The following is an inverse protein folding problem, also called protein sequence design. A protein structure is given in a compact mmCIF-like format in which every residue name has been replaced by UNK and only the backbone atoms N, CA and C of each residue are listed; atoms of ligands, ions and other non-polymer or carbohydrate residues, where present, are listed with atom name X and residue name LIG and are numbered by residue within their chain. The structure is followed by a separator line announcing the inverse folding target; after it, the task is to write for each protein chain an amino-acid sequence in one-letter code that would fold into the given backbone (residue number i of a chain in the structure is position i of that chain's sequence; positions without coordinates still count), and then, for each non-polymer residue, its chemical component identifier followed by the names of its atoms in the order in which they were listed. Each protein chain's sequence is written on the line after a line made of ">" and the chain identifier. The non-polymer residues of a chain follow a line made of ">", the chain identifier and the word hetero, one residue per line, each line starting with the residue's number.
data_IF_832160896212
#
_entry.id   IF_832160896212
#
_cell.length_a   1.000
_cell.length_b   1.000
_cell.length_c   1.000
_cell.angle_alpha   90.00
_cell.angle_beta   90.00
_cell.angle_gamma   90.00
#
_symmetry.space_group_name_H-M   'P 1'
#
loop_
_entity.id
_entity.type
_entity.pdbx_description
1 polymer ?
#
# COMPACT_ATOMS: atom_id res chain seq x y z
N UNK A 1 24.10 36.40 -10.83
CA UNK A 1 24.14 37.98 -9.87
C UNK A 1 24.83 38.46 -9.27
N UNK A 2 25.44 37.63 -7.71
CA UNK A 2 26.29 37.90 -7.09
C UNK A 2 27.31 38.39 -7.84
N UNK A 3 28.23 37.56 -9.12
CA UNK A 3 29.27 38.15 -9.80
C UNK A 3 29.04 39.32 -10.48
N UNK A 4 27.74 39.42 -11.25
CA UNK A 4 27.17 40.73 -11.70
C UNK A 4 27.44 41.78 -10.85
N UNK A 5 26.88 42.11 -9.18
CA UNK A 5 27.06 42.82 -8.49
C UNK A 5 28.60 43.13 -8.35
N UNK A 6 29.16 42.23 -7.99
CA UNK A 6 30.72 42.30 -8.20
C UNK A 6 31.31 43.54 -9.17
N UNK A 7 31.46 42.53 -10.62
CA UNK A 7 31.93 43.31 -11.27
C UNK A 7 31.63 44.28 -11.63
N UNK A 8 30.29 45.17 -11.13
CA UNK A 8 29.95 46.38 -11.57
C UNK A 8 30.07 47.49 -10.31
N UNK A 9 31.16 47.04 -9.49
CA UNK A 9 31.22 46.93 -8.21
C UNK A 9 30.34 48.03 -7.54
N UNK A 10 28.96 47.29 -7.40
CA UNK A 10 28.02 47.12 -6.05
C UNK A 10 28.24 46.93 -4.70
N UNK A 11 28.93 45.32 -4.58
CA UNK A 11 29.24 44.85 -3.77
C UNK A 11 31.36 44.81 -4.02
N UNK A 12 31.93 44.43 -2.94
CA UNK A 12 33.46 44.23 -2.49
C UNK A 12 33.73 42.70 -3.03
N UNK A 13 34.90 42.80 -3.72
CA UNK A 13 35.24 41.44 -4.21
C UNK A 13 35.58 39.93 -3.32
N UNK A 14 35.67 40.71 -1.88
CA UNK A 14 36.10 40.38 -0.89
C UNK A 14 34.44 39.87 -0.10
N UNK A 15 33.67 39.96 -0.32
CA UNK A 15 32.40 39.93 0.10
C UNK A 15 32.29 38.33 0.52
N UNK A 16 32.72 37.32 0.21
CA UNK A 16 32.50 36.33 1.43
C UNK A 16 33.09 36.13 2.68
N UNK A 17 34.77 36.75 3.00
CA UNK A 17 35.01 36.83 3.71
C UNK A 17 34.07 38.01 5.05
N UNK A 18 33.52 38.87 4.44
CA UNK A 18 32.75 39.85 5.30
C UNK A 18 31.67 39.16 5.88
N UNK A 19 31.07 38.37 4.71
CA UNK A 19 29.66 37.29 5.57
C UNK A 19 30.72 36.53 6.07
N UNK A 20 31.77 35.68 6.57
CA UNK A 20 32.01 35.12 7.37
C UNK A 20 32.30 36.00 8.79
N UNK A 21 33.13 37.22 8.77
CA UNK A 21 33.45 37.87 9.83
C UNK A 21 31.82 38.58 10.62
N UNK A 22 30.80 38.69 9.68
CA UNK A 22 29.19 38.77 9.97
C UNK A 22 28.59 37.78 10.79
N UNK A 23 28.75 36.33 10.24
CA UNK A 23 28.44 35.17 10.90
C UNK A 23 28.79 34.97 11.84
N UNK A 24 30.33 34.86 12.42
CA UNK A 24 30.68 34.81 13.48
C UNK A 24 30.37 35.79 14.73
N UNK A 25 30.29 36.88 14.46
CA UNK A 25 29.36 37.71 15.22
C UNK A 25 28.24 37.51 15.58
N UNK A 26 26.89 37.36 14.42
CA UNK A 26 26.05 36.37 14.42
C UNK A 26 26.21 35.61 15.96
N UNK A 27 26.70 34.54 15.66
CA UNK A 27 26.72 33.09 16.71
C UNK A 27 27.14 33.63 18.01
N UNK A 28 27.97 34.99 18.33
CA UNK A 28 28.18 35.52 19.40
C UNK A 28 27.10 36.04 20.32
N UNK A 29 26.47 37.38 19.15
CA UNK A 29 25.18 38.01 19.57
C UNK A 29 24.21 36.72 19.96
N UNK A 30 24.00 36.01 19.24
CA UNK A 30 22.47 34.68 19.38
C UNK A 30 23.00 34.31 20.76
N UNK A 31 24.09 34.11 21.51
CA UNK A 31 24.48 33.55 22.70
C UNK A 31 23.30 34.62 23.98
N UNK A 32 23.39 35.80 23.52
CA UNK A 32 22.75 37.16 24.42
C UNK A 32 21.46 37.31 23.77
N UNK A 33 20.55 36.62 23.73
CA UNK A 33 19.00 36.44 22.97
C UNK A 33 17.58 36.36 23.94
N UNK A 34 17.11 37.58 24.56
CA UNK A 34 15.72 37.69 25.15
C UNK A 34 14.82 36.47 24.91
N UNK A 35 14.05 36.37 25.85
CA UNK A 35 12.65 35.24 25.44
C UNK A 35 11.98 35.59 25.15
N UNK A 36 11.62 36.18 23.63
CA UNK A 36 10.86 36.22 22.80
C UNK A 36 10.59 35.07 22.00
N UNK A 37 8.68 34.76 20.83
CA UNK A 37 8.97 33.85 20.30
C UNK A 37 8.52 34.02 19.42
N UNK A 38 8.87 35.56 18.57
CA UNK A 38 9.43 35.95 17.67
C UNK A 38 10.82 35.84 17.24
N UNK A 39 11.64 36.43 17.89
CA UNK A 39 12.79 35.85 18.13
C UNK A 39 13.52 34.40 18.07
N UNK A 40 12.61 33.38 18.65
CA UNK A 40 12.81 32.07 18.66
C UNK A 40 12.52 31.48 17.23
N UNK A 41 11.50 31.56 16.84
CA UNK A 41 11.15 31.25 15.61
C UNK A 41 11.84 31.78 14.29
N UNK A 42 12.85 32.77 14.20
CA UNK A 42 13.92 33.68 13.42
C UNK A 42 14.84 32.79 13.72
N UNK A 43 14.87 32.51 15.12
CA UNK A 43 16.65 31.55 15.06
C UNK A 43 16.39 30.00 14.82
N UNK A 44 14.80 29.50 15.10
CA UNK A 44 15.08 28.09 14.64
C UNK A 44 14.72 27.57 13.19
N UNK A 45 14.96 28.98 12.41
CA UNK A 45 15.12 28.99 11.02
C UNK A 45 16.74 27.98 10.55
N UNK A 46 17.02 27.97 9.44
CA UNK A 46 18.23 27.08 8.91
C UNK A 46 19.26 28.22 8.52
N UNK A 47 19.21 29.35 8.55
CA UNK A 47 19.89 30.49 8.15
C UNK A 47 19.87 31.84 8.22
N UNK A 48 20.25 32.52 8.93
CA UNK A 48 20.05 34.12 9.37
C UNK A 48 20.73 35.11 8.60
N UNK A 49 20.20 35.81 7.83
CA UNK A 49 20.78 36.75 7.25
C UNK A 49 20.64 38.19 7.29
N UNK A 50 20.97 39.03 6.54
CA UNK A 50 20.23 40.84 6.80
C UNK A 50 19.40 40.81 6.99
N UNK A 51 18.36 41.00 6.25
CA UNK A 51 16.62 41.02 6.95
C UNK A 51 16.04 40.02 8.17
N UNK A 52 16.49 39.01 8.56
CA UNK A 52 16.89 38.25 9.87
C UNK A 52 17.05 39.22 10.68
N UNK A 53 18.44 39.90 10.81
CA UNK A 53 18.90 40.94 11.65
C UNK A 53 18.20 42.33 11.62
N UNK A 54 18.01 42.46 10.37
CA UNK A 54 16.87 44.23 10.69
C UNK A 54 15.61 43.56 11.35
N UNK A 55 14.76 42.21 11.89
CA UNK A 55 13.58 41.95 12.05
C UNK A 55 13.82 41.85 13.76
N UNK A 56 15.20 41.24 13.88
CA UNK A 56 16.00 41.23 15.40
C UNK A 56 15.98 42.75 16.03
N UNK A 57 16.96 43.14 15.28
CA UNK A 57 16.92 44.69 15.57
C UNK A 57 15.96 45.35 16.20
N UNK A 58 14.84 44.91 15.19
CA UNK A 58 13.28 46.04 15.01
C UNK A 58 12.24 45.62 16.42
N UNK A 59 12.25 44.15 16.56
CA UNK A 59 11.84 43.75 17.55
C UNK A 59 12.68 44.29 19.27
N UNK A 60 14.05 44.22 19.11
CA UNK A 60 14.75 44.72 20.26
C UNK A 60 14.29 45.93 20.55
N UNK A 61 14.11 46.72 19.39
CA UNK A 61 13.77 48.40 19.73
C UNK A 61 11.99 48.31 20.45
N UNK A 62 11.15 47.28 20.05
CA UNK A 62 9.89 47.43 20.78
C UNK A 62 10.47 47.22 22.62
N UNK A 63 11.04 46.05 22.80
CA UNK A 63 10.87 44.91 24.07
C UNK A 63 12.36 46.35 24.84
N UNK A 64 13.20 46.80 24.10
CA UNK A 64 14.14 48.07 25.32
C UNK A 64 13.92 48.98 24.80
N UNK A 65 12.50 49.71 24.76
CA UNK A 65 12.27 50.75 24.27
C UNK A 65 12.54 51.52 25.97
N UNK A 66 12.80 51.08 26.92
CA UNK A 66 13.22 52.04 28.11
C UNK A 66 14.50 51.96 28.59
N UNK A 67 15.60 52.03 28.21
CA UNK A 67 16.96 51.64 27.95
C UNK A 67 17.70 52.48 27.36
N UNK A 68 16.82 53.91 27.20
CA UNK A 68 17.46 54.53 26.08
C UNK A 68 18.11 55.49 27.06
N UNK A 69 19.62 56.02 26.85
CA UNK A 69 20.46 56.74 27.57
C UNK A 69 20.14 58.46 27.28
N UNK A 70 20.54 59.35 28.05
CA UNK A 70 20.19 60.88 27.77
C UNK A 70 20.34 61.30 26.42
N UNK A 71 21.15 61.07 25.52
CA UNK A 71 21.17 61.09 24.14
C UNK A 71 20.30 60.68 22.78
N UNK A 72 19.37 59.86 23.50
CA UNK A 72 18.92 59.00 22.74
C UNK A 72 19.22 57.91 22.52
N UNK A 73 20.45 57.14 22.31
CA UNK A 73 20.91 56.09 22.06
C UNK A 73 20.35 54.94 22.58
N UNK A 74 20.62 53.42 22.58
CA UNK A 74 20.36 52.46 23.33
C UNK A 74 21.59 52.07 23.37
N UNK A 75 21.53 51.63 25.12
CA UNK A 75 22.60 51.03 26.00
C UNK A 75 22.95 50.10 26.31
N UNK A 76 22.14 48.71 25.96
CA UNK A 76 22.47 47.52 26.44
C UNK A 76 23.21 47.14 25.29
N UNK A 77 24.07 45.81 25.38
CA UNK A 77 24.95 45.42 24.75
C UNK A 77 24.57 44.57 23.79
N UNK A 78 23.34 44.04 24.12
CA UNK A 78 22.84 43.48 23.00
C UNK A 78 22.14 44.25 21.71
N UNK A 79 21.57 45.33 22.03
CA UNK A 79 21.17 46.20 20.66
C UNK A 79 22.58 46.82 19.88
N UNK A 80 23.80 47.08 21.13
CA UNK A 80 24.76 47.51 20.05
C UNK A 80 25.18 46.09 19.31
N UNK A 81 25.50 45.08 19.70
CA UNK A 81 25.91 44.30 18.74
C UNK A 81 25.28 43.79 17.75
N UNK A 82 23.67 43.74 17.68
CA UNK A 82 23.00 43.59 16.48
C UNK A 82 22.95 44.38 15.81
N UNK A 83 23.30 46.07 16.39
CA UNK A 83 23.55 47.12 15.30
C UNK A 83 24.24 47.05 14.82
N UNK A 84 25.58 46.49 15.13
CA UNK A 84 27.26 46.36 14.70
C UNK A 84 26.79 45.40 13.59
N UNK A 85 25.97 44.08 13.87
CA UNK A 85 25.93 43.17 12.45
C UNK A 85 25.39 44.01 11.37
N UNK A 86 23.78 45.12 12.06
CA UNK A 86 23.44 45.58 10.71
C UNK A 86 24.52 46.21 9.70
N UNK A 87 25.38 47.19 10.95
CA UNK A 87 26.34 47.83 10.16
C UNK A 87 27.47 47.51 9.02
N UNK A 88 27.86 46.31 9.66
CA UNK A 88 28.78 45.30 8.64
C UNK A 88 28.61 44.68 7.54
N UNK A 89 27.09 44.50 7.45
CA UNK A 89 25.89 43.99 6.77
C UNK A 89 26.01 45.57 5.54
N UNK A 90 25.63 46.09 5.76
CA UNK A 90 25.56 47.91 4.71
C UNK A 90 26.48 48.05 4.73
N UNK A 91 27.90 47.83 5.19
CA UNK A 91 29.26 48.53 5.20
C UNK A 91 29.73 47.47 3.45
N UNK A 92 29.74 48.23 2.29
CA UNK A 92 30.20 48.01 0.68
C UNK A 92 29.07 47.37 0.28
N UNK A 93 28.09 47.48 1.11
CA UNK A 93 26.99 46.44 0.08
C UNK A 93 26.58 44.79 0.11
N UNK A 94 27.20 44.64 1.46
CA UNK A 94 27.83 43.00 2.05
C UNK A 94 26.45 42.37 1.86
N UNK A 95 25.46 42.89 2.07
CA UNK A 95 24.53 41.76 1.94
C UNK A 95 23.76 41.91 0.76
N UNK A 96 23.84 42.67 -0.27
CA UNK A 96 22.99 42.13 -1.70
C UNK A 96 23.84 41.36 -2.30
N UNK A 97 25.48 40.95 -1.96
CA UNK A 97 26.11 39.62 -2.43
C UNK A 97 25.45 38.25 -2.01
N UNK A 98 25.16 38.60 -0.39
CA UNK A 98 25.25 37.33 -0.27
C UNK A 98 23.68 36.61 0.25
N UNK A 99 22.57 37.84 -0.36
CA UNK A 99 21.09 37.52 -0.73
C UNK A 99 21.20 36.97 -2.31
N UNK A 100 21.61 37.71 -2.81
CA UNK A 100 21.63 37.39 -4.46
C UNK A 100 22.42 35.96 -4.47
N UNK A 101 23.67 35.73 -3.65
CA UNK A 101 24.21 33.91 -3.55
C UNK A 101 23.09 33.39 -3.50
N UNK A 102 22.67 33.61 -2.32
CA UNK A 102 21.20 32.64 -1.78
C UNK A 102 19.96 32.81 -2.83
N UNK A 103 19.64 33.29 -3.22
CA UNK A 103 18.73 33.43 -4.67
C UNK A 103 19.10 32.77 -5.79
N UNK A 104 19.96 32.70 -6.17
CA UNK A 104 20.95 31.71 -7.08
C UNK A 104 20.66 30.21 -6.75
N UNK A 105 21.15 30.20 -5.81
CA UNK A 105 21.14 28.66 -5.09
C UNK A 105 19.31 28.43 -4.98
N UNK A 106 18.55 28.92 -4.40
CA UNK A 106 17.57 28.51 -4.26
C UNK A 106 16.42 28.40 -6.17
N UNK A 107 16.55 29.13 -6.74
CA UNK A 107 16.41 29.07 -8.21
C UNK A 107 16.84 27.81 -8.83
N UNK A 108 17.62 27.65 -8.44
CA UNK A 108 18.98 27.22 -9.78
C UNK A 108 19.01 25.44 -8.72
N UNK A 109 18.84 25.51 -7.84
CA UNK A 109 18.88 23.97 -7.10
C UNK A 109 18.05 23.53 -6.35
N UNK A 110 17.56 24.38 -5.19
CA UNK A 110 16.75 23.80 -3.94
C UNK A 110 15.40 23.78 -4.71
N UNK A 111 14.56 24.67 -5.37
CA UNK A 111 13.36 24.69 -5.83
C UNK A 111 13.21 23.83 -7.16
N UNK A 112 13.86 23.51 -7.91
CA UNK A 112 14.02 22.01 -8.93
C UNK A 112 14.35 20.57 -7.83
N UNK A 113 14.78 20.62 -6.97
CA UNK A 113 14.99 19.60 -6.24
C UNK A 113 13.77 19.37 -5.66
N UNK A 114 13.61 20.29 -4.98
CA UNK A 114 12.17 19.95 -4.07
C UNK A 114 10.93 19.77 -4.97
N UNK A 115 10.70 20.60 -6.14
CA UNK A 115 9.86 20.09 -6.70
C UNK A 115 9.91 18.20 -7.62
N UNK A 116 11.02 18.08 -7.88
CA UNK A 116 11.24 16.44 -8.34
C UNK A 116 10.57 15.97 -7.04
N UNK A 117 11.72 16.27 -6.26
CA UNK A 117 10.85 15.27 -4.66
C UNK A 117 9.33 15.22 -4.71
N UNK A 118 8.46 16.61 -4.34
CA UNK A 118 6.93 16.22 -4.96
C UNK A 118 6.62 15.56 -5.79
N UNK A 119 7.05 15.91 -6.66
CA UNK A 119 6.71 14.69 -8.30
C UNK A 119 6.95 13.36 -7.75
N UNK A 120 7.41 12.83 -7.17
CA UNK A 120 7.81 11.16 -6.65
C UNK A 120 6.95 11.57 -5.43
N UNK A 121 6.80 11.67 -4.51
CA UNK A 121 5.46 11.93 -3.58
C UNK A 121 3.89 11.47 -3.92
N UNK A 122 4.05 12.68 -5.21
CA UNK A 122 2.88 12.27 -5.75
C UNK A 122 2.59 10.71 -6.91
N UNK A 123 3.49 10.82 -7.36
CA UNK A 123 3.45 9.48 -7.92
C UNK A 123 3.52 8.43 -6.85
N UNK A 124 4.04 8.43 -6.15
CA UNK A 124 4.17 7.25 -4.93
C UNK A 124 2.22 7.07 -4.36
N UNK A 125 1.96 8.06 -4.22
CA UNK A 125 1.04 8.62 -3.55
C UNK A 125 -0.48 7.66 -4.94
N UNK A 126 -0.20 7.88 -6.00
CA UNK A 126 -1.50 7.27 -6.60
C UNK A 126 -0.52 6.00 -7.20
N UNK A 127 0.13 5.47 -7.06
CA UNK A 127 0.32 3.98 -6.90
C UNK A 127 -0.36 3.40 -5.76
N UNK A 128 0.58 4.33 -4.17
CA UNK A 128 -0.44 3.23 -3.25
C UNK A 128 -2.24 3.37 -2.89
N UNK A 129 -2.51 4.59 -3.55
CA UNK A 129 -4.35 4.54 -3.57
C UNK A 129 -4.44 3.42 -4.71
N UNK A 130 -4.13 3.06 -5.67
CA UNK A 130 -4.08 2.05 -6.93
C UNK A 130 -4.17 0.94 -6.11
N UNK A 131 -2.98 0.52 -5.56
CA UNK A 131 -2.58 -0.56 -5.02
C UNK A 131 -3.78 -1.37 -3.97
N UNK A 132 -4.03 0.06 -3.39
CA UNK A 132 -5.18 0.11 -2.12
C UNK A 132 -6.64 -0.56 -3.25
N UNK A 133 -6.60 0.05 -3.81
CA UNK A 133 -8.18 -0.45 -4.50
C UNK A 133 -8.05 -1.79 -5.26
N UNK A 134 -7.11 -2.29 -5.73
CA UNK A 134 -6.63 -3.93 -6.46
C UNK A 134 -6.48 -4.59 -4.98
N UNK A 135 -6.35 -4.05 -4.22
CA UNK A 135 -6.30 -5.62 -2.61
C UNK A 135 -7.61 -5.38 -2.31
N UNK A 136 -8.43 -4.16 -2.00
CA UNK A 136 -9.49 -4.07 -1.93
C UNK A 136 -10.69 -4.90 -2.64
N UNK A 137 -10.17 -4.90 -3.99
CA UNK A 137 -11.30 -5.42 -4.72
C UNK A 137 -10.85 -7.03 -5.24
N UNK A 138 -9.83 -7.07 -4.73
CA UNK A 138 -9.02 -8.78 -5.18
C UNK A 138 -9.56 -9.77 -3.67
N UNK A 139 -9.47 -9.06 -2.39
CA UNK A 139 -10.28 -9.44 -1.56
C UNK A 139 -11.64 -9.89 -1.15
N UNK A 140 -12.37 -8.88 -1.78
CA UNK A 140 -13.71 -8.88 -1.91
C UNK A 140 -13.74 -10.21 -2.94
N UNK A 141 -13.10 -10.32 -4.24
CA UNK A 141 -13.17 -11.43 -4.98
C UNK A 141 -12.94 -12.50 -3.98
N UNK A 142 -11.78 -12.75 -4.05
CA UNK A 142 -11.69 -14.41 -2.83
C UNK A 142 -13.04 -14.13 -2.11
N UNK A 143 -13.17 -13.38 -1.37
CA UNK A 143 -15.03 -13.66 -0.44
C UNK A 143 -15.74 -13.83 -1.15
N UNK A 144 -16.10 -13.20 -2.16
CA UNK A 144 -17.32 -13.71 -3.20
C UNK A 144 -16.94 -15.15 -3.39
N UNK A 145 -16.04 -15.83 -4.17
CA UNK A 145 -15.16 -17.15 -4.28
C UNK A 145 -15.76 -18.09 -3.28
N UNK A 146 -15.22 -17.38 -2.57
CA UNK A 146 -15.45 -18.42 -0.92
C UNK A 146 -16.70 -19.02 -0.65
N UNK A 147 -17.40 -17.63 -0.15
CA UNK A 147 -18.73 -17.93 -0.55
C UNK A 147 -19.91 -18.53 -1.23
N UNK A 148 -19.59 -18.54 -2.69
CA UNK A 148 -20.32 -19.43 -3.86
C UNK A 148 -19.74 -20.44 -3.40
N UNK A 149 -18.33 -20.78 -3.24
CA UNK A 149 -18.39 -22.51 -2.68
C UNK A 149 -18.86 -23.34 -2.00
N UNK A 150 -18.67 -22.16 -0.89
CA UNK A 150 -19.76 -22.93 0.32
C UNK A 150 -21.06 -23.19 -0.31
N UNK A 151 -21.88 -22.26 -0.71
CA UNK A 151 -23.22 -22.32 -1.44
C UNK A 151 -23.21 -23.85 -2.15
N UNK A 152 -22.09 -23.99 -2.83
CA UNK A 152 -22.14 -25.11 -3.76
C UNK A 152 -21.97 -26.69 -2.81
N UNK A 153 -21.58 -26.78 -1.68
CA UNK A 153 -21.60 -27.50 -0.61
C UNK A 153 -22.38 -27.27 -0.05
N UNK A 154 -23.49 -26.48 -0.04
CA UNK A 154 -24.49 -26.54 1.02
C UNK A 154 -24.29 -26.27 2.55
N UNK A 155 -23.37 -25.59 2.48
CA UNK A 155 -22.18 -25.13 4.02
C UNK A 155 -22.87 -23.64 4.35
N UNK A 156 -22.96 -22.73 5.47
CA UNK A 156 -22.57 -21.53 5.49
C UNK A 156 -21.06 -21.13 5.92
N UNK A 157 -20.27 -21.47 5.89
CA UNK A 157 -18.75 -21.22 5.84
C UNK A 157 -18.27 -20.54 7.21
N UNK A 158 -19.06 -21.21 8.24
CA UNK A 158 -18.57 -20.40 9.31
C UNK A 158 -17.63 -21.60 10.24
N UNK A 159 -17.58 -22.78 9.88
CA UNK A 159 -16.81 -23.96 10.53
C UNK A 159 -16.90 -24.72 9.62
N UNK A 160 -15.91 -24.53 8.40
CA UNK A 160 -15.80 -25.69 7.68
C UNK A 160 -15.62 -27.33 7.59
N UNK A 161 -14.66 -27.29 8.84
CA UNK A 161 -14.35 -28.62 9.86
C UNK A 161 -16.26 -29.23 9.96
N UNK A 162 -17.00 -28.51 10.59
CA UNK A 162 -17.40 -29.14 11.49
C UNK A 162 -18.61 -29.40 10.48
N UNK A 163 -19.26 -28.52 9.34
CA UNK A 163 -20.12 -28.08 8.39
C UNK A 163 -20.07 -29.73 7.39
N UNK A 164 -18.51 -29.79 7.17
CA UNK A 164 -18.18 -30.79 6.03
C UNK A 164 -18.39 -31.97 7.16
N UNK A 165 -18.07 -32.17 8.18
CA UNK A 165 -18.56 -33.71 8.95
C UNK A 165 -19.84 -33.63 8.58
N UNK A 166 -20.98 -32.59 9.28
CA UNK A 166 -22.11 -33.19 9.49
C UNK A 166 -22.52 -33.96 7.76
N UNK A 167 -22.26 -33.33 6.87
CA UNK A 167 -22.44 -33.50 5.41
C UNK A 167 -22.41 -34.74 4.94
N UNK A 168 -21.05 -35.50 5.19
CA UNK A 168 -20.55 -36.78 5.38
C UNK A 168 -21.50 -38.21 6.07
N UNK A 169 -22.26 -37.48 7.78
CA UNK A 169 -23.10 -38.59 8.49
C UNK A 169 -24.31 -38.86 7.80
N UNK A 170 -24.82 -37.29 6.22
CA UNK A 170 -25.85 -38.24 5.86
C UNK A 170 -26.04 -38.71 5.01
N UNK A 171 -24.63 -39.18 4.48
CA UNK A 171 -24.37 -40.21 3.34
C UNK A 171 -24.45 -41.50 3.15
N UNK A 172 -24.64 -42.64 4.44
CA UNK A 172 -25.10 -43.83 4.59
C UNK A 172 -26.56 -43.69 4.63
N UNK A 173 -27.13 -42.54 4.96
CA UNK A 173 -28.72 -42.78 4.80
C UNK A 173 -29.34 -42.34 3.37
N UNK A 174 -28.52 -41.80 2.97
CA UNK A 174 -28.36 -41.78 1.33
C UNK A 174 -28.14 -42.76 0.43
N UNK A 175 -26.90 -43.64 0.70
CA UNK A 175 -26.81 -44.85 0.12
C UNK A 175 -27.87 -45.70 0.24
N UNK A 176 -28.24 -46.16 1.55
CA UNK A 176 -29.40 -46.54 2.24
C UNK A 176 -30.84 -47.03 1.56
N UNK A 177 -31.03 -45.31 1.06
CA UNK A 177 -32.31 -44.76 -0.03
C UNK A 177 -31.87 -45.76 -1.22
N UNK A 178 -30.47 -45.17 -1.95
CA UNK A 178 -30.58 -45.53 -3.10
C UNK A 178 -30.68 -47.18 -3.21
N UNK A 179 -29.65 -47.67 -2.50
CA UNK A 179 -29.51 -49.49 -2.08
C UNK A 179 -31.38 -50.04 -1.85
N UNK A 180 -32.35 -49.40 -1.67
CA UNK A 180 -33.35 -49.70 -1.25
C UNK A 180 -34.19 -49.56 -2.88
N UNK A 181 -33.72 -48.24 -3.32
CA UNK A 181 -34.08 -48.19 -4.92
C UNK A 181 -33.86 -49.38 -5.81
N UNK A 182 -32.49 -49.87 -5.45
CA UNK A 182 -31.80 -50.74 -6.44
C UNK A 182 -32.24 -52.14 -6.18
N UNK A 183 -33.05 -52.40 -4.83
CA UNK A 183 -33.40 -53.74 -4.93
C UNK A 183 -35.07 -53.68 -5.23
N UNK A 184 -35.28 -53.06 -6.20
CA UNK A 184 -36.50 -52.96 -6.88
C UNK A 184 -36.14 -54.06 -8.97
N UNK A 185 -34.88 -53.56 -8.98
CA UNK A 185 -34.24 -54.49 -10.00
C UNK A 185 -33.59 -55.77 -9.13
N UNK A 186 -33.98 -56.27 -8.41
CA UNK A 186 -33.53 -57.72 -8.33
C UNK A 186 -34.57 -58.86 -8.76
N UNK A 187 -35.95 -58.74 -9.10
CA UNK A 187 -36.64 -58.95 -9.43
C UNK A 187 -36.13 -59.29 -11.05
N UNK A 188 -35.54 -58.40 -11.49
CA UNK A 188 -35.18 -57.99 -13.11
C UNK A 188 -34.19 -58.93 -13.34
N UNK A 189 -33.21 -58.95 -11.87
CA UNK A 189 -31.98 -59.45 -12.38
C UNK A 189 -31.96 -60.99 -11.78
N UNK A 190 -33.33 -61.59 -11.12
CA UNK A 190 -33.80 -62.86 -10.97
C UNK A 190 -34.44 -64.02 -12.07
N UNK A 191 -34.91 -62.86 -12.69
CA UNK A 191 -35.55 -63.09 -13.93
C UNK A 191 -34.81 -63.57 -14.94
N UNK A 192 -33.83 -62.22 -15.13
CA UNK A 192 -32.16 -62.94 -15.89
C UNK A 192 -31.43 -63.81 -15.66
N UNK A 193 -31.09 -63.93 -14.65
CA UNK A 193 -30.38 -65.17 -13.81
C UNK A 193 -30.63 -66.57 -14.30
N UNK A 194 -32.74 -66.52 -14.22
CA UNK A 194 -33.13 -67.88 -14.38
C UNK A 194 -33.43 -67.97 -15.65
N UNK A 195 -33.65 -67.01 -16.56
CA UNK A 195 -33.02 -67.33 -18.22
C UNK A 195 -31.93 -67.99 -18.74
N UNK A 196 -30.53 -67.59 -18.19
CA UNK A 196 -29.42 -67.51 -18.59
C UNK A 196 -29.24 -69.19 -17.84
N UNK A 197 -29.68 -69.48 -16.40
CA UNK A 197 -29.70 -70.60 -15.97
C UNK A 197 -30.20 -71.69 -16.61
N UNK A 198 -31.66 -71.25 -17.13
CA UNK A 198 -32.62 -72.27 -17.97
C UNK A 198 -32.10 -72.61 -19.31
N UNK A 199 -31.32 -71.43 -19.99
CA UNK A 199 -30.63 -71.21 -21.30
C UNK A 199 -29.26 -71.88 -21.38
N UNK A 200 -28.06 -71.85 -20.18
CA UNK A 200 -27.48 -73.34 -20.20
C UNK A 200 -26.96 -73.99 -18.91
N UNK A 201 -28.24 -74.21 -18.12
CA UNK A 201 -27.68 -75.34 -17.94
C UNK A 201 -28.73 -76.72 -18.30
N UNK A 202 -29.75 -76.31 -19.35
CA UNK A 202 -30.49 -77.31 -20.23
C UNK A 202 -29.37 -77.60 -21.75
N UNK A 203 -28.05 -76.57 -21.69
CA UNK A 203 -27.24 -77.49 -22.46
C UNK A 203 -26.36 -78.39 -21.59
N UNK A 204 -25.99 -78.80 -20.37
CA UNK A 204 -25.00 -79.70 -19.90
C UNK A 204 -25.78 -80.99 -19.51
N UNK A 205 -27.32 -81.27 -19.80
CA UNK A 205 -27.97 -81.98 -19.99
C UNK A 205 -28.72 -82.34 -20.89
N UNK A 206 -27.51 -83.59 -22.02
CA UNK A 206 -28.19 -83.45 -23.25
C UNK A 206 -28.94 -84.11 -23.37
N UNK A 207 -30.11 -83.16 -24.00
CA UNK A 207 -31.09 -83.64 -25.08
C UNK A 207 -31.34 -82.54 -25.72
N UNK A 208 -31.64 -82.85 -27.13
CA UNK A 208 -31.24 -81.89 -28.25
C UNK A 208 -32.80 -81.89 -28.91
N UNK A 209 -34.00 -81.25 -28.75
CA UNK A 209 -35.20 -80.52 -28.95
C UNK A 209 -36.49 -80.32 -28.05
N UNK A 210 -36.95 -79.45 -28.03
CA UNK A 210 -37.26 -78.21 -29.56
C UNK A 210 -37.48 -76.91 -28.99
N UNK A 211 -38.57 -75.63 -29.13
CA UNK A 211 -37.82 -74.98 -30.11
C UNK A 211 -37.97 -73.51 -29.49
N UNK A 212 -37.69 -72.43 -30.50
CA UNK A 212 -38.05 -70.74 -30.28
C UNK A 212 -37.59 -69.82 -28.99
N UNK A 213 -37.30 -68.57 -29.51
CA UNK A 213 -37.59 -67.99 -31.16
C UNK A 213 -37.13 -67.08 -31.75
N UNK A 214 -37.18 -66.82 -33.25
CA UNK A 214 -36.81 -66.81 -34.12
C UNK A 214 -37.05 -65.57 -33.99
N UNK A 215 -37.45 -64.32 -33.55
CA UNK A 215 -37.54 -63.12 -33.25
C UNK A 215 -36.53 -62.26 -32.45
N UNK A 216 -35.58 -62.44 -31.83
CA UNK A 216 -34.03 -61.97 -32.10
C UNK A 216 -33.26 -61.88 -32.88
N UNK A 217 -33.81 -61.93 -34.24
CA UNK A 217 -33.20 -61.73 -35.98
C UNK A 217 -33.87 -60.65 -36.39
N UNK A 218 -34.22 -59.35 -35.88
CA UNK A 218 -34.48 -58.32 -36.91
C UNK A 218 -34.83 -56.83 -35.98
N UNK A 219 -33.90 -55.87 -36.64
CA UNK A 219 -33.65 -54.75 -35.93
C UNK A 219 -32.36 -54.71 -34.93
N UNK A 220 -30.81 -55.06 -34.81
CA UNK A 220 -30.08 -54.52 -34.76
C UNK A 220 -29.29 -53.29 -36.26
N UNK A 221 -29.77 -52.21 -36.18
CA UNK A 221 -29.21 -51.37 -37.32
C UNK A 221 -27.66 -51.48 -36.96
N UNK A 222 -26.33 -51.73 -37.57
CA UNK A 222 -25.10 -51.56 -37.74
C UNK A 222 -24.97 -49.79 -36.67
N UNK A 223 -24.35 -49.84 -36.12
CA UNK A 223 -23.77 -48.62 -35.64
C UNK A 223 -22.79 -47.90 -36.61
N UNK A 224 -23.71 -47.12 -37.42
CA UNK A 224 -22.99 -46.28 -37.95
C UNK A 224 -21.70 -45.34 -37.44
N UNK A 225 -20.80 -45.95 -37.82
CA UNK A 225 -19.27 -45.52 -37.16
C UNK A 225 -19.10 -43.70 -37.46
N UNK A 226 -20.12 -42.91 -36.57
CA UNK A 226 -19.39 -41.53 -36.65
C UNK A 226 -18.17 -41.48 -35.53
N UNK A 227 -17.43 -41.52 -36.10
CA UNK A 227 -16.43 -41.07 -35.01
C UNK A 227 -17.02 -39.83 -33.99
N UNK A 228 -16.74 -40.43 -32.94
CA UNK A 228 -17.00 -39.56 -31.62
C UNK A 228 -15.66 -38.36 -31.90
N UNK A 229 -15.68 -37.51 -31.42
CA UNK A 229 -14.38 -36.56 -31.45
C UNK A 229 -13.93 -36.85 -30.56
N UNK A 230 -12.36 -36.72 -30.98
CA UNK A 230 -11.23 -37.02 -29.97
C UNK A 230 -11.43 -36.25 -28.42
N UNK A 231 -12.29 -36.14 -27.29
CA UNK A 231 -11.91 -35.53 -26.30
C UNK A 231 -9.98 -35.57 -26.06
N UNK A 232 -9.89 -34.48 -26.15
CA UNK A 232 -7.69 -34.04 -26.00
C UNK A 232 -8.06 -34.52 -24.49
N UNK A 233 -6.65 -35.16 -23.72
CA UNK A 233 -6.45 -35.20 -22.33
C UNK A 233 -6.28 -33.93 -21.63
N UNK A 234 -6.67 -33.91 -20.64
CA UNK A 234 -6.60 -32.52 -19.62
C UNK A 234 -5.35 -32.14 -19.45
N UNK A 235 -5.11 -30.88 -20.36
CA UNK A 235 -3.76 -30.23 -19.87
C UNK A 235 -3.74 -30.14 -18.56
N UNK A 236 -2.09 -30.64 -18.32
CA UNK A 236 -1.92 -30.17 -16.58
C UNK A 236 -1.94 -28.71 -16.33
N UNK A 237 -3.34 -28.56 -15.51
CA UNK A 237 -2.97 -27.69 -14.48
C UNK A 237 -1.81 -26.88 -14.12
N UNK A 238 -0.97 -25.81 -14.22
CA UNK A 238 0.00 -25.36 -13.56
C UNK A 238 -0.46 -24.92 -12.33
N UNK A 239 0.41 -25.06 -11.11
CA UNK A 239 -0.77 -24.88 -10.18
C UNK A 239 -0.29 -22.98 -10.29
N UNK A 240 -1.31 -22.22 -9.85
CA UNK A 240 -1.02 -21.41 -9.59
C UNK A 240 -0.22 -20.66 -8.93
N UNK A 241 0.47 -19.52 -9.63
CA UNK A 241 2.08 -18.78 -8.73
C UNK A 241 2.17 -19.10 -7.63
N UNK A 242 2.83 -19.52 -6.84
CA UNK A 242 3.43 -19.41 -5.78
C UNK A 242 4.34 -17.80 -6.48
N UNK A 243 3.61 -16.94 -5.40
CA UNK A 243 4.29 -15.41 -4.89
C UNK A 243 5.96 -16.13 -4.28
N UNK A 244 6.96 -16.51 -5.12
CA UNK A 244 8.28 -16.33 -4.69
C UNK A 244 8.18 -14.66 -4.11
N UNK A 245 8.54 -14.95 -3.61
CA UNK A 245 9.26 -13.71 -2.41
C UNK A 245 10.49 -14.05 -2.85
N UNK A 246 10.67 -13.49 -3.80
CA UNK A 246 12.66 -13.12 -4.39
C UNK A 246 13.01 -11.99 -3.58
N UNK A 247 13.99 -12.74 -2.67
CA UNK A 247 14.65 -12.05 -1.30
C UNK A 247 15.89 -11.86 -2.58
N UNK A 248 15.61 -10.00 -3.08
CA UNK A 248 16.26 -9.22 -3.53
C UNK A 248 17.35 -8.67 -2.07
N UNK A 249 18.28 -9.37 -1.63
CA UNK A 249 19.08 -8.84 -0.37
C UNK A 249 19.90 -7.52 -0.91
N UNK A 250 19.16 -6.50 -0.36
CA UNK A 250 20.87 -5.43 -0.56
C UNK A 250 20.00 -4.67 0.22
N UNK A 251 21.05 -4.22 1.47
CA UNK A 251 20.88 -2.98 2.43
C UNK A 251 19.36 -2.66 2.73
N UNK A 252 19.31 -3.11 4.27
CA UNK A 252 18.61 -2.43 5.30
C UNK A 252 19.82 -0.92 5.43
N UNK A 253 18.77 0.28 5.21
CA UNK A 253 18.50 1.53 5.83
C UNK A 253 18.40 1.59 6.97
N UNK A 254 17.97 1.57 7.93
CA UNK A 254 17.08 1.62 9.21
C UNK A 254 16.82 3.34 9.12
N UNK A 255 15.46 3.08 9.17
CA UNK A 255 14.19 4.07 9.38
C UNK A 255 13.53 3.80 10.32
N UNK A 256 13.58 3.67 11.75
CA UNK A 256 12.51 3.20 12.84
C UNK A 256 11.60 4.30 12.70
N UNK A 257 10.20 4.31 13.44
CA UNK A 257 9.39 5.22 13.59
C UNK A 257 8.70 5.71 12.62
N UNK A 258 7.45 5.81 12.30
CA UNK A 258 6.35 6.41 12.49
C UNK A 258 5.29 5.71 11.94
N UNK A 259 4.76 4.66 13.10
CA UNK A 259 3.40 4.37 12.96
C UNK A 259 2.12 5.63 13.51
N UNK A 260 1.04 5.75 12.63
CA UNK A 260 0.29 7.14 13.21
C UNK A 260 -1.09 5.70 12.86
N UNK A 261 -1.97 6.08 13.87
CA UNK A 261 -3.19 5.48 14.13
C UNK A 261 -4.78 5.89 13.46
N UNK A 262 -5.10 5.30 12.80
CA UNK A 262 -6.55 5.23 12.13
C UNK A 262 -6.97 4.69 12.21
N UNK A 263 -8.07 3.75 13.53
CA UNK A 263 -8.59 3.20 13.89
C UNK A 263 -9.36 3.45 15.19
N UNK A 264 -10.45 4.69 15.15
CA UNK A 264 -11.09 4.34 16.72
C UNK A 264 -12.50 5.61 16.02
N UNK A 265 -13.04 4.96 15.77
CA UNK A 265 -14.73 5.50 15.86
C UNK A 265 -15.91 5.07 14.88
N UNK A 266 -16.32 3.84 15.43
CA UNK A 266 -18.16 4.05 15.64
C UNK A 266 -18.52 2.50 15.65
N UNK A 267 -18.52 2.18 16.23
CA UNK A 267 -19.93 1.44 16.55
C UNK A 267 -20.02 1.39 18.08
N UNK A 268 -21.53 2.05 18.15
CA UNK A 268 -22.11 1.80 19.45
C UNK A 268 -23.43 2.73 19.28
N UNK A 269 -24.59 1.39 19.64
CA UNK A 269 -25.86 1.48 20.29
C UNK A 269 -26.79 0.24 19.68
N UNK A 270 -26.65 -0.80 20.80
CA UNK A 270 -27.30 -0.99 21.91
C UNK A 270 -28.52 -1.26 21.62
N UNK A 271 -29.13 -2.32 21.33
CA UNK A 271 -29.89 -3.40 21.43
C UNK A 271 -30.67 -3.81 22.81
N UNK A 272 -31.18 -3.53 24.01
CA UNK A 272 -31.55 -4.01 25.03
C UNK A 272 -33.18 -2.98 25.30
N UNK A 273 -34.32 -3.28 25.31
CA UNK A 273 -35.06 -4.57 25.77
C UNK A 273 -35.89 -4.20 27.49
N UNK A 274 -36.97 -4.28 26.75
CA UNK A 274 -38.27 -4.41 27.69
C UNK A 274 -39.26 -3.50 26.94
#
# INVERSE_FOLDING_TARGET
>A
LADWLVDRRHCNLKWQSQVLAVREKINAAIQDMPENEEIKQLLAGAYLHYFHCLRIVEILKGTEASTKNLFGRYSSQRMKDWQEIVSLYEKENTYLAELASLLVRSISYEIPSLRKQISRCQQAQQDFARREDECQLGAAELRERFFASCKQYGITGDNLRQELLALVKDLPSLLSKIGAGASALSEAIELYQACVEFVCERWAGGDPHIPFPHLWGQRVGRPRNRGLPAVPPPSPKQPPDACVWRQQGSSCVHVSHMMSPWCHLTYGRSWQGV
#
